data_IF_270648283278
#
_entry.id   IF_270648283278
#
_cell.length_a   1.000
_cell.length_b   1.000
_cell.length_c   1.000
_cell.angle_alpha   90.00
_cell.angle_beta   90.00
_cell.angle_gamma   90.00
#
_symmetry.space_group_name_H-M   'P 1'
#
loop_
_entity.id
_entity.type
_entity.pdbx_description
1 polymer ?
#
# COMPACT_ATOMS: atom_id res chain seq x y z
N UNK A 1 -7.91 21.56 11.74
CA UNK A 1 -9.51 22.36 10.95
C UNK A 1 -9.98 22.31 8.99
N UNK A 2 -8.72 22.59 8.51
CA UNK A 2 -8.65 22.33 7.15
C UNK A 2 -9.65 21.47 6.33
N UNK A 3 -9.48 19.82 6.66
CA UNK A 3 -10.47 19.27 6.26
C UNK A 3 -12.08 19.23 6.44
N UNK A 4 -12.39 19.65 7.43
CA UNK A 4 -13.99 20.06 8.40
C UNK A 4 -14.23 21.02 7.46
N UNK A 5 -13.18 22.30 7.32
CA UNK A 5 -14.21 23.27 6.31
C UNK A 5 -14.35 22.42 4.78
N UNK A 6 -13.29 22.00 4.49
CA UNK A 6 -13.72 21.38 3.15
C UNK A 6 -14.58 20.25 3.02
N UNK A 7 -15.46 19.39 3.86
CA UNK A 7 -16.31 18.62 3.72
C UNK A 7 -17.54 19.58 3.78
N UNK A 8 -17.69 20.48 4.85
CA UNK A 8 -18.56 21.37 4.27
C UNK A 8 -18.56 22.87 3.41
N UNK A 9 -17.75 22.78 2.88
CA UNK A 9 -18.05 23.54 1.28
C UNK A 9 -18.20 22.22 0.51
N UNK A 10 -18.16 21.32 0.23
CA UNK A 10 -18.51 20.78 -0.77
C UNK A 10 -20.15 19.83 -0.38
N UNK A 11 -20.56 19.97 0.75
CA UNK A 11 -21.92 19.75 0.88
C UNK A 11 -22.75 20.69 1.01
N UNK A 12 -22.41 22.53 0.95
CA UNK A 12 -23.17 23.40 0.78
C UNK A 12 -23.00 23.85 -1.13
N UNK A 13 -21.83 23.22 -1.72
CA UNK A 13 -22.14 23.20 -2.99
C UNK A 13 -22.79 21.94 -3.60
N UNK A 14 -23.29 20.81 -3.23
CA UNK A 14 -23.79 19.88 -3.57
C UNK A 14 -25.54 20.30 -2.79
N UNK A 15 -25.75 20.88 -2.17
CA UNK A 15 -27.38 21.18 -1.35
C UNK A 15 -27.36 22.31 -2.16
N UNK A 16 -26.45 23.68 -2.81
CA UNK A 16 -27.42 24.53 -3.60
C UNK A 16 -27.77 23.66 -5.04
N UNK A 17 -26.82 23.07 -5.73
CA UNK A 17 -27.41 22.91 -6.70
C UNK A 17 -28.40 21.85 -6.75
N UNK A 18 -28.71 20.56 -5.81
CA UNK A 18 -29.92 19.78 -5.54
C UNK A 18 -31.15 21.15 -5.09
N UNK A 19 -30.78 22.19 -4.63
CA UNK A 19 -31.98 22.88 -3.65
C UNK A 19 -32.52 23.59 -5.05
N UNK A 20 -31.92 23.68 -6.38
CA UNK A 20 -32.27 24.17 -7.57
C UNK A 20 -33.04 23.32 -8.24
N UNK A 21 -32.71 22.10 -8.06
CA UNK A 21 -33.84 21.08 -9.02
C UNK A 21 -34.69 20.53 -7.87
N UNK A 22 -34.69 20.08 -6.61
CA UNK A 22 -35.67 19.67 -5.96
C UNK A 22 -35.80 20.29 -4.88
N UNK A 23 -36.33 21.00 -4.40
CA UNK A 23 -36.35 21.76 -3.45
C UNK A 23 -36.80 21.54 -2.12
N UNK A 24 -38.25 20.23 -2.12
CA UNK A 24 -38.81 19.54 -1.10
C UNK A 24 -37.57 18.33 -1.12
N UNK A 25 -36.72 18.00 -0.15
CA UNK A 25 -35.97 17.27 0.13
C UNK A 25 -34.88 17.62 -0.18
N UNK A 26 -34.37 18.39 -0.50
CA UNK A 26 -33.49 19.03 -1.22
C UNK A 26 -32.17 18.65 -0.10
N UNK A 27 -32.36 18.37 0.95
CA UNK A 27 -31.12 18.48 2.37
C UNK A 27 -30.69 16.77 2.22
N UNK A 28 -31.73 15.92 2.29
CA UNK A 28 -31.76 14.66 2.05
C UNK A 28 -31.62 13.73 1.06
N UNK A 29 -31.38 14.87 0.00
CA UNK A 29 -30.69 14.05 -1.56
C UNK A 29 -29.20 14.96 -0.91
N UNK A 30 -28.79 15.69 -1.11
CA UNK A 30 -27.46 16.22 -1.18
C UNK A 30 -26.90 15.20 0.24
N UNK A 31 -27.28 15.39 1.18
CA UNK A 31 -26.69 14.46 2.16
C UNK A 31 -26.28 13.00 1.49
N UNK A 32 -27.32 12.19 1.06
CA UNK A 32 -27.19 10.86 0.41
C UNK A 32 -26.33 10.96 -1.25
N UNK A 33 -25.73 12.46 -1.78
CA UNK A 33 -24.59 12.31 -2.72
C UNK A 33 -23.44 12.46 -1.72
N UNK A 34 -23.35 13.25 -0.51
CA UNK A 34 -22.21 13.35 0.20
C UNK A 34 -21.86 11.63 1.09
N UNK A 35 -22.45 11.39 0.95
CA UNK A 35 -22.85 10.17 1.70
C UNK A 35 -21.83 9.40 0.65
N UNK A 36 -22.29 9.41 -0.48
CA UNK A 36 -21.83 8.17 -1.69
C UNK A 36 -20.43 8.83 -1.82
N UNK A 37 -20.41 9.83 -2.14
CA UNK A 37 -18.84 10.87 -2.42
C UNK A 37 -17.93 9.76 -1.48
N UNK A 38 -18.17 9.96 -0.21
CA UNK A 38 -17.58 9.96 0.92
C UNK A 38 -17.51 8.30 0.65
N UNK A 39 -18.44 7.54 0.34
CA UNK A 39 -18.13 6.15 0.43
C UNK A 39 -16.92 6.13 -1.05
N UNK A 40 -16.88 6.30 -2.08
CA UNK A 40 -16.41 6.68 -3.08
C UNK A 40 -14.83 6.78 -2.97
N UNK A 41 -14.59 8.16 -2.33
CA UNK A 41 -13.08 8.84 -1.56
C UNK A 41 -12.95 7.52 -0.61
N UNK A 42 -13.54 6.98 0.27
CA UNK A 42 -13.03 5.52 1.15
C UNK A 42 -13.07 4.42 0.42
N UNK A 43 -13.75 4.20 -0.86
CA UNK A 43 -13.40 3.05 -1.74
C UNK A 43 -11.86 3.27 -2.79
N UNK A 44 -11.92 4.29 -3.33
CA UNK A 44 -10.67 4.87 -4.08
C UNK A 44 -9.60 4.65 -2.85
N UNK A 45 -9.44 5.30 -1.23
CA UNK A 45 -8.94 4.70 -0.26
C UNK A 45 -8.59 3.15 -0.55
N UNK A 46 -9.61 2.55 -0.44
CA UNK A 46 -9.63 1.17 0.06
C UNK A 46 -9.30 0.64 -1.07
N UNK A 47 -9.39 0.95 -2.70
CA UNK A 47 -8.44 0.25 -3.96
C UNK A 47 -7.18 0.96 -3.85
N UNK A 48 -6.61 1.80 -3.22
CA UNK A 48 -5.16 2.14 -2.79
C UNK A 48 -4.74 1.32 -1.49
N UNK A 49 -5.98 1.01 -0.85
CA UNK A 49 -5.36 0.02 0.65
C UNK A 49 -5.14 -1.38 0.26
N UNK A 50 -5.54 -2.07 -0.90
CA UNK A 50 -4.64 -3.01 -1.31
C UNK A 50 -3.13 -2.83 -1.25
N UNK A 51 -2.79 -1.51 -1.11
CA UNK A 51 -1.41 -1.24 -0.68
C UNK A 51 -1.52 -0.27 0.83
N UNK A 52 -1.01 -0.89 1.74
CA UNK A 52 -0.58 -0.22 2.76
C UNK A 52 -1.85 -0.13 4.04
N UNK A 53 -1.34 -0.59 5.04
CA UNK A 53 -1.19 0.49 6.48
C UNK A 53 -2.52 -1.10 7.38
N UNK A 54 -2.61 -1.97 7.49
CA UNK A 54 -2.53 -2.22 9.11
C UNK A 54 -1.05 -1.70 9.69
N UNK A 55 -1.00 -0.74 10.14
CA UNK A 55 0.27 -0.34 10.90
C UNK A 55 -0.32 -0.84 12.35
N UNK A 56 -0.16 -2.04 12.81
CA UNK A 56 -0.11 -1.76 14.76
C UNK A 56 1.02 -2.49 14.78
N UNK A 57 1.85 -1.89 15.21
CA UNK A 57 2.85 -2.12 16.35
C UNK A 57 4.15 -1.61 15.94
N UNK A 58 4.86 -1.30 16.36
CA UNK A 58 6.39 -0.56 16.88
C UNK A 58 7.23 -1.94 16.94
N UNK A 59 7.18 -3.04 16.57
CA UNK A 59 7.37 -4.01 16.33
C UNK A 59 8.45 -4.25 15.25
N UNK A 60 9.52 -4.88 15.03
CA UNK A 60 10.30 -5.12 14.05
C UNK A 60 9.58 -6.24 13.48
N UNK A 61 8.81 -5.58 12.35
CA UNK A 61 8.04 -6.41 11.55
C UNK A 61 8.60 -7.75 10.72
N UNK A 62 8.30 -8.93 10.87
CA UNK A 62 9.02 -10.05 10.62
C UNK A 62 8.97 -10.13 8.93
N UNK A 63 9.17 -10.54 8.04
CA UNK A 63 9.19 -10.44 6.30
C UNK A 63 8.45 -11.52 6.75
N UNK A 64 7.00 -11.79 5.73
CA UNK A 64 5.82 -12.21 5.26
C UNK A 64 6.29 -12.95 4.80
N UNK A 65 5.58 -14.46 5.12
CA UNK A 65 5.83 -15.83 4.44
C UNK A 65 5.84 -15.78 2.86
N UNK A 66 5.19 -15.03 2.12
CA UNK A 66 5.54 -14.41 0.72
C UNK A 66 6.31 -13.78 0.49
N UNK A 67 6.78 -12.67 0.94
CA UNK A 67 8.06 -12.40 1.10
C UNK A 67 9.52 -13.34 1.05
N UNK A 68 9.49 -14.38 1.98
CA UNK A 68 10.54 -15.28 2.10
C UNK A 68 10.45 -16.21 0.79
N UNK A 69 8.98 -17.08 0.45
CA UNK A 69 8.61 -17.89 -0.88
C UNK A 69 9.49 -17.02 -2.10
N UNK A 70 9.14 -15.33 -2.15
CA UNK A 70 9.84 -15.14 -3.18
C UNK A 70 11.16 -14.77 -3.05
N UNK A 71 11.89 -14.41 -2.40
CA UNK A 71 12.98 -14.41 -2.00
C UNK A 71 13.52 -15.88 -2.38
N UNK A 72 13.08 -16.72 -2.09
CA UNK A 72 13.76 -18.78 -2.59
C UNK A 72 13.27 -18.95 -3.60
N UNK A 73 12.27 -18.35 -4.39
CA UNK A 73 11.77 -17.97 -5.74
C UNK A 73 13.36 -17.69 -6.69
N UNK A 74 13.92 -16.55 -6.17
CA UNK A 74 15.08 -15.62 -6.83
C UNK A 74 16.37 -16.73 -6.36
N UNK A 75 16.45 -17.67 -5.79
CA UNK A 75 17.35 -18.57 -5.40
C UNK A 75 18.19 -17.90 -4.05
N UNK A 76 17.60 -18.08 -3.25
CA UNK A 76 17.83 -17.10 -1.88
C UNK A 76 17.71 -18.74 -1.24
N UNK A 77 19.11 -19.15 -0.17
CA UNK A 77 18.94 -20.37 0.22
C UNK A 77 18.20 -20.10 1.82
N UNK A 78 19.42 -19.02 2.51
CA UNK A 78 18.94 -19.07 4.01
C UNK A 78 19.29 -17.73 4.27
N UNK A 79 17.31 -17.55 3.73
CA UNK A 79 16.54 -16.36 4.59
C UNK A 79 16.29 -16.53 6.04
N UNK A 80 16.46 -15.19 6.71
CA UNK A 80 17.13 -15.40 8.42
C UNK A 80 15.51 -15.06 8.85
N UNK A 81 15.25 -16.13 10.02
CA UNK A 81 14.05 -15.96 10.14
C UNK A 81 13.55 -13.95 11.19
N UNK A 82 14.65 -13.52 11.38
CA UNK A 82 14.64 -12.35 11.54
C UNK A 82 15.15 -10.80 10.85
N UNK A 83 14.61 -11.35 9.12
CA UNK A 83 14.59 -10.35 8.48
C UNK A 83 13.16 -9.47 8.85
N UNK A 84 13.62 -8.52 8.28
CA UNK A 84 12.28 -7.28 8.79
C UNK A 84 11.64 -7.56 7.27
N UNK A 85 10.03 -6.87 7.16
CA UNK A 85 9.34 -6.63 6.01
C UNK A 85 10.12 -6.07 5.07
N UNK A 86 10.44 -4.69 5.91
CA UNK A 86 11.00 -3.79 5.06
C UNK A 86 12.22 -3.74 4.35
N UNK A 87 13.26 -4.84 4.88
CA UNK A 87 14.78 -5.08 4.42
C UNK A 87 14.31 -6.68 3.05
N UNK A 88 13.24 -7.31 3.52
CA UNK A 88 13.13 -8.17 2.82
C UNK A 88 12.28 -7.44 1.02
N UNK A 89 11.17 -6.48 1.20
CA UNK A 89 10.63 -5.49 0.27
C UNK A 89 11.92 -5.10 -0.39
N UNK A 90 12.43 -4.40 0.38
CA UNK A 90 13.67 -3.77 -0.64
C UNK A 90 14.71 -4.84 -1.49
N UNK A 91 15.24 -5.42 -0.92
CA UNK A 91 15.62 -6.91 -1.54
C UNK A 91 15.09 -7.40 -2.27
N UNK A 92 13.75 -7.52 -2.46
CA UNK A 92 12.71 -7.92 -3.61
C UNK A 92 12.40 -7.22 -4.73
N UNK A 93 12.90 -5.74 -4.62
CA UNK A 93 12.57 -4.34 -5.57
C UNK A 93 14.02 -4.44 -6.27
N UNK A 94 15.12 -4.63 -5.73
CA UNK A 94 16.12 -4.74 -6.80
C UNK A 94 16.42 -5.97 -7.22
N UNK A 95 15.73 -6.57 -6.65
CA UNK A 95 15.98 -8.63 -7.47
C UNK A 95 14.90 -8.30 -9.10
N UNK A 96 13.28 -7.20 -9.15
CA UNK A 96 12.49 -6.97 -10.05
C UNK A 96 13.17 -6.21 -10.79
N UNK A 97 13.67 -5.39 -10.30
CA UNK A 97 14.34 -3.89 -10.77
C UNK A 97 15.66 -4.95 -12.27
N UNK A 98 16.45 -5.72 -11.71
CA UNK A 98 17.84 -6.70 -12.23
C UNK A 98 16.97 -7.62 -13.12
N UNK A 99 15.82 -8.25 -12.97
CA UNK A 99 14.88 -8.70 -13.69
C UNK A 99 13.97 -8.33 -15.17
N UNK A 100 13.99 -7.07 -14.75
CA UNK A 100 12.89 -5.91 -15.97
C UNK A 100 13.69 -5.52 -16.96
N UNK A 101 14.97 -5.33 -16.09
CA UNK A 101 16.39 -4.71 -17.11
C UNK A 101 16.75 -5.99 -17.83
N UNK A 102 16.67 -7.29 -17.60
CA UNK A 102 16.92 -8.32 -18.16
C UNK A 102 18.88 -9.27 -17.52
N UNK A 103 19.20 -8.34 -16.40
CA UNK A 103 20.62 -8.21 -15.82
C UNK A 103 20.85 -9.47 -15.42
N UNK A 104 20.84 -10.72 -15.66
CA UNK A 104 20.81 -12.29 -14.98
C UNK A 104 22.28 -11.94 -13.95
N UNK A 105 22.99 -11.65 -14.39
CA UNK A 105 24.62 -11.48 -14.21
C UNK A 105 24.65 -10.61 -12.77
N UNK A 106 23.81 -9.40 -12.77
CA UNK A 106 23.71 -8.65 -11.46
C UNK A 106 22.48 -9.41 -10.18
N UNK A 107 22.10 -10.41 -10.65
CA UNK A 107 20.65 -10.80 -10.27
C UNK A 107 21.76 -11.98 -9.41
N UNK A 108 22.59 -13.20 -10.08
CA UNK A 108 23.15 -13.61 -9.14
C UNK A 108 24.22 -13.00 -8.76
N UNK A 109 25.25 -12.63 -8.62
CA UNK A 109 25.83 -11.64 -8.13
C UNK A 109 25.50 -11.49 -6.43
N UNK A 110 23.92 -10.63 -6.82
CA UNK A 110 23.60 -10.07 -5.36
C UNK A 110 22.99 -11.25 -4.73
N UNK A 111 22.42 -12.36 -4.89
CA UNK A 111 21.74 -13.40 -4.79
C UNK A 111 22.99 -14.50 -3.71
N UNK A 112 24.25 -14.65 -4.67
CA UNK A 112 25.31 -14.87 -3.79
C UNK A 112 25.96 -14.10 -3.21
N UNK A 113 25.57 -12.92 -3.10
CA UNK A 113 26.31 -12.16 -1.93
C UNK A 113 25.28 -11.72 -0.23
N UNK A 114 23.71 -12.01 -0.92
CA UNK A 114 23.11 -12.33 0.50
C UNK A 114 23.10 -13.73 0.69
N UNK A 115 23.13 -14.92 0.05
CA UNK A 115 23.80 -15.99 0.89
C UNK A 115 24.86 -16.13 1.47
N UNK A 116 25.83 -15.29 1.38
CA UNK A 116 27.11 -15.39 1.67
C UNK A 116 27.22 -14.53 3.14
N UNK A 117 26.57 -13.56 2.93
CA UNK A 117 26.14 -12.63 4.00
C UNK A 117 25.34 -13.89 5.16
N UNK A 118 24.17 -13.85 5.09
CA UNK A 118 23.47 -14.58 5.95
C UNK A 118 23.35 -15.76 6.17
N UNK A 119 24.48 -16.92 5.60
CA UNK A 119 25.24 -18.07 5.86
C UNK A 119 26.52 -17.42 7.54
N UNK A 120 26.90 -15.91 7.10
CA UNK A 120 27.74 -15.57 8.12
C UNK A 120 27.17 -15.26 9.28
N UNK A 121 25.48 -15.08 8.89
CA UNK A 121 25.01 -14.50 10.59
C UNK A 121 24.05 -15.31 11.14
N UNK A 122 24.60 -17.01 10.60
CA UNK A 122 23.98 -17.99 11.41
C UNK A 122 24.79 -19.14 12.37
#
# INVERSE_FOLDING_TARGET
>A
MEKVDFYCELFAAVYERVSKVCPEGARDVALKIVEEIAKDVRSERGSQSKAKVEAKEEGVELATRKQREALHKFGLKDVPENLSKQEASEILDKLVGFSKDGDNDSIAKFVEELNAKWKKSQ
#
